data_IF_352884692765
#
_entry.id   IF_352884692765
#
_cell.length_a   1.000
_cell.length_b   1.000
_cell.length_c   1.000
_cell.angle_alpha   90.00
_cell.angle_beta   90.00
_cell.angle_gamma   90.00
#
_symmetry.space_group_name_H-M   'P 1'
#
loop_
_entity.id
_entity.type
_entity.pdbx_description
1 polymer ?
#
# COMPACT_ATOMS: atom_id res chain seq x y z
N UNK A 1 -0.71 -7.39 -18.75
CA UNK A 1 0.38 -6.04 -18.07
C UNK A 1 -1.23 -5.80 -17.20
N UNK A 2 -1.60 -5.45 -15.68
CA UNK A 2 -2.56 -5.04 -14.93
C UNK A 2 -2.03 -3.93 -15.16
N UNK A 3 -2.72 -2.56 -15.22
CA UNK A 3 -2.86 -1.63 -15.37
C UNK A 3 -4.50 -1.13 -14.87
N UNK A 4 -4.69 -0.37 -13.92
CA UNK A 4 -6.54 0.12 -13.54
C UNK A 4 -6.16 1.66 -13.40
N UNK A 5 -7.26 2.40 -13.97
CA UNK A 5 -7.49 4.01 -14.26
C UNK A 5 -8.35 3.98 -13.52
N UNK A 6 -8.86 5.32 -12.64
CA UNK A 6 -10.06 5.48 -12.15
C UNK A 6 -9.98 6.71 -11.79
N UNK A 7 -10.93 7.48 -12.85
CA UNK A 7 -11.23 9.14 -12.24
C UNK A 7 -12.00 9.30 -10.18
N UNK A 8 -10.87 10.20 -10.00
CA UNK A 8 -11.63 10.49 -8.74
C UNK A 8 -11.78 11.82 -9.01
N UNK A 9 -13.01 12.53 -9.25
CA UNK A 9 -13.33 13.80 -9.30
C UNK A 9 -12.72 14.53 -10.62
N UNK A 10 -11.55 15.15 -10.02
CA UNK A 10 -10.93 15.98 -11.48
C UNK A 10 -9.30 15.76 -11.52
N UNK A 11 -9.41 14.28 -10.94
CA UNK A 11 -8.04 13.72 -10.89
C UNK A 11 -8.05 11.96 -11.43
N UNK A 12 -7.00 11.50 -12.53
CA UNK A 12 -7.24 10.50 -12.27
C UNK A 12 -5.84 9.41 -11.34
N UNK A 13 -6.30 8.16 -11.46
CA UNK A 13 -5.69 7.81 -10.23
C UNK A 13 -5.95 6.73 -10.85
N UNK A 14 -4.06 6.30 -11.11
CA UNK A 14 -3.39 4.73 -11.83
C UNK A 14 -2.79 4.00 -10.81
N UNK A 15 -3.27 2.86 -10.31
CA UNK A 15 -1.83 1.74 -9.94
C UNK A 15 -1.50 0.77 -11.43
N UNK A 16 -0.32 0.46 -11.26
CA UNK A 16 0.71 -0.13 -12.41
C UNK A 16 1.44 -1.41 -11.74
N UNK A 17 1.80 -2.45 -12.01
CA UNK A 17 2.89 -3.30 -11.60
C UNK A 17 4.41 -1.83 -11.58
N UNK A 18 4.57 -1.96 -10.79
CA UNK A 18 5.89 -1.50 -10.13
C UNK A 18 7.04 -1.57 -11.04
N UNK A 19 8.11 -0.76 -11.45
CA UNK A 19 9.15 -0.26 -12.46
C UNK A 19 10.39 -0.06 -11.97
N UNK A 20 11.64 -0.18 -12.62
CA UNK A 20 12.67 -0.06 -11.66
C UNK A 20 12.87 1.40 -11.69
N UNK A 21 12.51 2.03 -13.56
CA UNK A 21 12.65 3.37 -13.33
C UNK A 21 11.59 4.27 -12.35
N UNK A 22 10.86 3.71 -11.60
CA UNK A 22 10.02 4.01 -10.24
C UNK A 22 11.24 4.36 -9.19
N UNK A 23 12.19 4.07 -8.94
CA UNK A 23 13.23 3.67 -7.84
C UNK A 23 13.95 5.05 -7.55
N UNK A 24 14.04 5.86 -9.14
CA UNK A 24 14.88 7.27 -8.61
C UNK A 24 13.47 8.16 -8.11
N UNK A 25 12.20 7.88 -8.11
CA UNK A 25 11.75 8.87 -7.48
C UNK A 25 10.65 8.50 -6.30
N UNK A 26 10.56 7.38 -6.18
CA UNK A 26 11.03 7.12 -4.41
C UNK A 26 11.84 7.26 -3.78
N UNK A 27 13.06 7.02 -3.88
CA UNK A 27 14.05 7.72 -3.46
C UNK A 27 14.41 8.89 -2.85
N UNK A 28 14.07 9.84 -4.01
CA UNK A 28 13.91 11.49 -3.65
C UNK A 28 12.91 11.81 -2.75
N UNK A 29 11.62 11.17 -2.68
CA UNK A 29 10.53 11.53 -1.92
C UNK A 29 10.98 11.08 -0.34
N UNK A 30 11.58 9.72 -0.19
CA UNK A 30 11.89 9.10 1.14
C UNK A 30 12.33 9.68 1.71
N UNK A 31 13.53 10.72 1.32
CA UNK A 31 14.14 11.62 2.20
C UNK A 31 13.29 12.43 3.18
N UNK A 32 12.08 12.58 2.80
CA UNK A 32 10.97 13.46 3.70
C UNK A 32 10.94 12.75 4.88
N UNK A 33 11.17 13.32 6.17
CA UNK A 33 10.41 12.49 7.23
C UNK A 33 9.25 12.81 7.67
N UNK A 34 8.54 13.50 6.94
CA UNK A 34 6.96 13.47 7.15
C UNK A 34 6.17 12.22 6.77
N UNK A 35 7.10 11.34 5.97
CA UNK A 35 6.30 10.12 5.19
C UNK A 35 6.28 9.61 6.23
N UNK A 36 6.93 9.10 6.97
CA UNK A 36 7.45 8.11 8.15
C UNK A 36 7.06 8.72 9.20
N UNK A 37 6.06 9.68 9.40
CA UNK A 37 5.68 9.92 11.00
C UNK A 37 4.51 8.53 11.56
N UNK A 38 4.08 8.45 10.47
CA UNK A 38 3.21 6.79 11.04
C UNK A 38 3.77 5.45 10.78
N UNK A 39 4.81 5.10 10.31
CA UNK A 39 5.11 4.17 9.63
C UNK A 39 5.64 3.59 11.18
N UNK A 40 5.28 2.24 10.99
CA UNK A 40 5.79 1.18 12.37
C UNK A 40 6.71 0.17 12.04
N UNK A 41 7.67 0.93 11.01
CA UNK A 41 8.98 -0.32 10.94
C UNK A 41 10.03 0.56 11.56
N UNK A 42 11.04 -0.06 11.94
CA UNK A 42 12.27 0.08 12.93
C UNK A 42 13.05 1.01 12.52
N UNK A 43 13.04 1.41 11.62
CA UNK A 43 14.32 2.51 10.65
C UNK A 43 13.74 2.47 9.31
N UNK A 44 13.09 3.44 9.54
CA UNK A 44 12.35 3.91 7.99
C UNK A 44 13.34 5.25 7.72
N UNK A 45 14.31 5.39 7.97
CA UNK A 45 15.46 6.47 7.72
C UNK A 45 16.37 5.85 7.20
N UNK A 46 16.56 4.77 6.83
CA UNK A 46 17.87 4.20 6.29
C UNK A 46 18.20 5.34 5.10
N UNK A 47 19.56 5.83 4.92
CA UNK A 47 19.96 6.54 3.82
C UNK A 47 20.22 5.60 2.74
N UNK A 48 19.35 4.85 1.93
CA UNK A 48 19.35 4.40 0.94
C UNK A 48 20.27 4.93 -0.09
N UNK A 49 21.08 4.60 -0.78
CA UNK A 49 21.43 4.82 -1.87
C UNK A 49 21.22 4.85 -3.06
N UNK A 50 20.66 5.86 -3.98
CA UNK A 50 20.00 5.49 -5.57
C UNK A 50 19.91 3.99 -6.06
N UNK A 51 21.36 3.35 -5.84
CA UNK A 51 22.05 2.15 -6.33
C UNK A 51 21.24 1.06 -5.31
N UNK A 52 21.38 1.42 -4.03
CA UNK A 52 20.01 0.33 -2.92
C UNK A 52 18.54 0.15 -3.71
N UNK A 53 18.33 1.57 -3.68
CA UNK A 53 16.86 1.67 -4.35
C UNK A 53 16.62 0.54 -5.53
N UNK A 54 17.44 1.21 -6.19
CA UNK A 54 16.87 0.11 -7.82
C UNK A 54 17.46 -0.96 -7.42
N UNK A 55 18.27 -1.70 -6.37
CA UNK A 55 18.74 -3.02 -6.67
C UNK A 55 17.49 -3.70 -5.67
N UNK A 56 16.74 -3.23 -4.53
CA UNK A 56 15.72 -3.33 -3.99
C UNK A 56 13.94 -3.60 -4.80
N UNK A 57 14.52 -2.60 -6.08
CA UNK A 57 12.97 -2.45 -7.04
C UNK A 57 12.97 -3.65 -8.09
N UNK A 58 14.53 -4.23 -8.34
CA UNK A 58 15.17 -5.06 -9.12
C UNK A 58 14.08 -6.44 -8.20
N UNK A 59 14.86 -6.55 -7.09
CA UNK A 59 14.76 -7.66 -6.59
C UNK A 59 12.96 -7.97 -6.25
N UNK A 60 12.21 -7.03 -5.98
CA UNK A 60 10.64 -6.61 -5.77
C UNK A 60 10.02 -7.21 -7.07
N UNK A 61 10.52 -6.85 -8.03
CA UNK A 61 10.44 -6.99 -9.70
C UNK A 61 9.95 -8.20 -9.54
N UNK A 62 10.96 -9.35 -9.29
CA UNK A 62 11.08 -10.69 -9.80
C UNK A 62 10.87 -11.19 -9.09
N UNK A 63 10.27 -10.55 -8.02
CA UNK A 63 9.28 -11.54 -6.38
C UNK A 63 8.11 -12.04 -6.66
N UNK A 64 7.56 -13.25 -6.72
CA UNK A 64 6.39 -13.37 -6.74
C UNK A 64 5.38 -13.57 -5.12
N UNK A 65 6.38 -13.10 -3.85
CA UNK A 65 6.23 -12.55 -2.71
C UNK A 65 5.56 -11.69 -2.47
N UNK A 66 5.17 -10.76 -3.30
CA UNK A 66 4.43 -9.85 -3.27
C UNK A 66 4.05 -9.25 -4.11
N UNK A 67 2.66 -8.54 -4.07
CA UNK A 67 1.89 -7.89 -5.31
C UNK A 67 2.01 -6.32 -4.81
N UNK A 68 3.04 -5.77 -5.95
CA UNK A 68 3.32 -4.34 -5.58
C UNK A 68 3.13 -3.54 -6.76
N UNK A 69 2.34 -2.40 -6.62
CA UNK A 69 2.09 -1.27 -7.79
C UNK A 69 2.58 0.08 -7.42
N UNK A 70 3.01 0.81 -8.71
CA UNK A 70 2.91 1.97 -8.45
C UNK A 70 1.89 2.78 -8.32
N UNK A 71 1.55 4.16 -7.51
CA UNK A 71 0.24 4.90 -7.59
C UNK A 71 0.95 6.18 -8.65
N UNK A 72 0.37 6.81 -9.74
CA UNK A 72 0.48 7.70 -10.51
C UNK A 72 -0.92 8.35 -9.73
N UNK A 73 -0.65 9.50 -10.24
CA UNK A 73 -1.78 10.60 -10.10
C UNK A 73 -1.56 11.65 -11.61
N UNK A 74 -2.67 11.94 -12.01
CA UNK A 74 -2.33 12.63 -13.83
C UNK A 74 -1.01 11.92 -14.03
N UNK A 75 -0.38 11.05 -14.24
CA UNK A 75 0.23 10.56 -14.89
C UNK A 75 1.81 10.72 -14.00
N UNK A 76 1.72 11.29 -13.01
CA UNK A 76 3.04 11.55 -11.98
C UNK A 76 2.84 10.28 -10.58
N UNK A 77 4.10 10.01 -10.46
CA UNK A 77 4.28 8.92 -9.69
C UNK A 77 4.31 9.93 -8.53
N UNK A 78 3.07 9.13 -7.41
CA UNK A 78 3.36 9.92 -6.05
C UNK A 78 3.00 8.64 -4.72
N UNK A 79 3.62 7.25 -5.73
CA UNK A 79 3.63 6.62 -4.28
C UNK A 79 3.72 5.16 -4.58
N UNK A 80 3.47 4.31 -3.37
CA UNK A 80 3.24 2.79 -3.91
C UNK A 80 2.21 1.89 -3.22
N UNK A 81 1.50 1.30 -3.58
CA UNK A 81 0.93 0.44 -2.52
C UNK A 81 0.98 -1.54 -3.28
N UNK A 82 0.87 -1.87 -1.97
CA UNK A 82 1.66 -2.93 -1.93
C UNK A 82 0.88 -4.26 -0.98
N UNK A 83 1.07 -5.49 -1.29
CA UNK A 83 0.61 -6.57 -0.25
C UNK A 83 1.95 -7.48 -0.08
N UNK A 84 2.06 -7.55 0.62
CA UNK A 84 3.25 -8.48 0.99
C UNK A 84 3.23 -9.12 2.22
N UNK A 85 4.12 -10.40 2.59
CA UNK A 85 3.97 -11.56 3.41
C UNK A 85 2.61 -12.26 3.11
N UNK A 86 2.84 -12.95 1.74
CA UNK A 86 1.47 -13.70 1.14
C UNK A 86 1.81 -14.87 2.05
N UNK A 87 0.58 -14.95 2.99
CA UNK A 87 0.88 -16.70 3.62
C UNK A 87 0.41 -17.67 2.41
N UNK A 88 1.25 -18.59 2.36
CA UNK A 88 0.70 -19.28 1.32
C UNK A 88 0.23 -20.84 1.97
N UNK A 89 0.17 -20.80 2.89
CA UNK A 89 -0.63 -21.51 4.39
C UNK A 89 -2.27 -21.67 3.22
N UNK A 90 -2.81 -22.65 3.94
CA UNK A 90 -3.83 -22.51 3.78
C UNK A 90 -5.18 -20.91 3.89
N UNK A 91 -4.50 -19.96 4.11
CA UNK A 91 -4.90 -19.00 4.41
C UNK A 91 -4.96 -17.94 3.55
N UNK A 92 -4.22 -17.58 2.83
CA UNK A 92 -4.01 -16.91 1.29
C UNK A 92 -4.28 -15.23 2.07
N UNK A 93 -3.85 -15.20 3.59
CA UNK A 93 -3.28 -13.71 3.68
C UNK A 93 -2.28 -12.82 3.25
N UNK A 94 -2.54 -11.23 3.50
CA UNK A 94 -0.96 -10.61 3.06
C UNK A 94 -1.30 -9.65 3.64
N UNK A 95 -0.08 -8.75 4.40
CA UNK A 95 -0.32 -7.26 4.78
C UNK A 95 0.21 -6.32 3.88
N UNK A 96 -1.37 -5.36 4.14
CA UNK A 96 -1.56 -4.34 3.25
C UNK A 96 -0.43 -2.98 3.59
N UNK A 97 0.33 -2.29 2.69
CA UNK A 97 0.58 -1.35 2.74
C UNK A 97 0.60 -0.01 1.87
N UNK A 98 0.48 1.04 1.90
CA UNK A 98 0.66 2.37 1.63
C UNK A 98 0.98 3.38 1.23
N UNK A 99 1.87 3.61 0.97
CA UNK A 99 2.64 4.81 0.96
C UNK A 99 3.19 6.07 -0.25
N UNK A 100 1.79 7.21 -0.10
CA UNK A 100 1.80 8.01 -0.56
C UNK A 100 2.94 9.05 -0.70
N UNK A 101 4.12 9.07 -1.06
CA UNK A 101 5.48 9.53 -0.87
C UNK A 101 5.22 11.36 -1.43
N UNK A 102 4.34 11.58 -1.73
CA UNK A 102 4.38 12.90 -2.57
C UNK A 102 3.50 13.54 -1.74
N UNK A 103 3.76 14.84 -0.79
CA UNK A 103 2.73 15.48 0.27
C UNK A 103 2.21 16.26 -0.65
N UNK A 104 2.04 16.91 -1.74
CA UNK A 104 1.22 17.51 -2.14
C UNK A 104 -0.05 16.89 -2.62
N UNK A 105 0.08 15.88 -2.85
CA UNK A 105 -1.07 14.65 -2.84
C UNK A 105 -1.69 14.03 -2.05
N UNK A 106 -1.75 14.54 -0.72
CA UNK A 106 -2.15 13.99 0.39
C UNK A 106 -3.71 14.96 0.74
N UNK A 107 -4.38 14.57 1.46
CA UNK A 107 -6.01 14.53 1.74
C UNK A 107 -6.67 14.51 0.35
N UNK A 108 -6.26 14.21 -1.05
CA UNK A 108 -7.20 14.14 -1.69
C UNK A 108 -8.02 12.94 -2.56
N UNK A 109 -7.53 11.65 -1.10
CA UNK A 109 -8.63 10.54 -1.13
C UNK A 109 -7.81 9.51 -2.23
N UNK A 110 -6.11 9.70 -2.82
CA UNK A 110 -5.98 8.92 -3.36
C UNK A 110 -5.03 7.21 -2.83
N UNK A 111 -5.06 7.84 -1.31
CA UNK A 111 -4.65 6.41 -0.37
C UNK A 111 -5.58 5.77 -0.45
N UNK A 112 -7.09 6.00 -0.12
CA UNK A 112 -8.41 5.22 -0.36
C UNK A 112 -8.85 4.58 -1.58
N UNK A 113 -8.10 5.82 -2.47
CA UNK A 113 -8.56 4.85 -3.78
C UNK A 113 -7.38 3.90 -4.24
N UNK A 114 -6.00 4.02 -4.12
CA UNK A 114 -5.49 2.78 -4.31
C UNK A 114 -5.49 1.70 -3.62
N UNK A 115 -5.54 1.56 -1.84
CA UNK A 115 -6.36 0.61 -1.18
C UNK A 115 -7.69 0.21 -2.06
N UNK A 116 -8.28 0.52 -2.33
CA UNK A 116 -9.43 -0.29 -3.09
C UNK A 116 -9.14 -0.48 -3.97
N UNK A 117 -8.36 -0.20 -5.14
CA UNK A 117 -7.96 -0.83 -6.78
C UNK A 117 -6.90 -2.16 -6.19
N UNK A 118 -6.41 -2.30 -5.21
CA UNK A 118 -5.20 -3.01 -5.29
C UNK A 118 -6.18 -4.31 -4.09
N UNK A 119 -7.20 -3.85 -3.54
CA UNK A 119 -7.91 -5.25 -2.70
C UNK A 119 -8.94 -5.48 -4.39
N UNK A 120 -9.31 -4.74 -5.17
CA UNK A 120 -9.65 -5.24 -6.41
C UNK A 120 -9.06 -6.72 -6.92
N UNK A 121 -7.44 -5.63 -6.64
CA UNK A 121 -6.86 -7.00 -7.55
C UNK A 121 -6.34 -8.26 -6.89
N UNK A 122 -6.35 -8.09 -5.30
CA UNK A 122 -6.09 -9.20 -4.40
C UNK A 122 -7.39 -10.41 -4.84
N UNK A 123 -8.45 -9.56 -4.31
CA UNK A 123 -9.75 -11.06 -4.36
C UNK A 123 -10.29 -11.02 -5.68
N UNK A 124 -10.52 -10.44 -6.73
CA UNK A 124 -10.50 -10.87 -8.56
C UNK A 124 -9.33 -11.37 -8.88
N UNK A 125 -8.38 -11.09 -9.03
CA UNK A 125 -7.33 -11.72 -9.59
C UNK A 125 -6.65 -12.61 -9.18
N UNK A 126 -5.59 -12.48 -8.46
CA UNK A 126 -4.83 -13.11 -7.11
C UNK A 126 -5.23 -14.21 -6.39
N UNK A 127 -6.95 -13.77 -6.17
CA UNK A 127 -8.06 -14.75 -5.53
C UNK A 127 -7.26 -15.44 -4.15
N UNK A 128 -6.79 -13.92 -3.47
CA UNK A 128 -6.29 -13.95 -2.03
C UNK A 128 -7.55 -14.16 -0.98
N UNK A 129 -7.39 -14.77 0.34
CA UNK A 129 -8.64 -14.73 1.13
C UNK A 129 -9.02 -14.10 2.22
N UNK A 130 -7.78 -12.90 2.29
CA UNK A 130 -8.11 -11.82 3.02
C UNK A 130 -7.01 -11.04 3.09
N UNK A 131 -6.93 -9.62 3.73
CA UNK A 131 -6.17 -8.79 3.73
C UNK A 131 -5.89 -7.99 4.93
N UNK A 132 -4.75 -8.32 5.52
CA UNK A 132 -4.61 -7.02 7.19
C UNK A 132 -3.52 -6.12 6.72
N UNK A 133 -3.73 -4.83 7.71
CA UNK A 133 -2.91 -3.96 7.70
C UNK A 133 -2.62 -3.61 9.44
N UNK A 134 -1.35 -3.27 9.64
CA UNK A 134 -1.59 -2.51 10.95
C UNK A 134 -1.60 -1.50 10.66
N UNK A 135 -2.03 -0.36 11.82
CA UNK A 135 -2.07 1.38 11.96
C UNK A 135 -2.08 1.71 13.00
N UNK A 136 -1.59 2.28 12.95
CA UNK A 136 -0.84 3.53 14.55
C UNK A 136 -2.22 4.25 14.84
N UNK A 137 -2.78 4.41 15.62
CA UNK A 137 -3.62 5.27 16.06
C UNK A 137 -3.89 6.51 15.19
N UNK A 138 -2.84 7.37 15.69
CA UNK A 138 -2.41 8.88 15.26
C UNK A 138 -2.83 8.92 13.74
N UNK A 139 -2.62 7.99 13.17
CA UNK A 139 -2.64 7.65 11.42
C UNK A 139 -4.20 7.91 11.54
N UNK A 140 -4.75 8.81 11.70
CA UNK A 140 -6.70 8.94 11.22
C UNK A 140 -6.51 9.03 10.05
N UNK A 141 -6.04 9.51 9.08
CA UNK A 141 -6.38 9.74 7.24
C UNK A 141 -6.33 7.54 7.66
N UNK A 142 -4.94 6.71 7.55
CA UNK A 142 -5.37 5.56 7.10
C UNK A 142 -6.09 4.69 8.17
N UNK A 143 -6.78 5.17 9.29
CA UNK A 143 -7.85 4.52 10.22
C UNK A 143 -8.91 4.72 9.08
N UNK A 144 -9.36 5.90 8.91
CA UNK A 144 -11.14 6.05 8.39
C UNK A 144 -11.16 5.70 6.54
N UNK A 145 -10.00 5.62 6.16
CA UNK A 145 -9.58 4.67 4.63
C UNK A 145 -9.86 3.58 5.05
N UNK A 146 -9.59 2.75 5.55
CA UNK A 146 -9.67 0.90 6.34
C UNK A 146 -11.20 0.76 6.29
N UNK A 147 -12.01 1.69 7.65
CA UNK A 147 -13.14 1.52 8.30
C UNK A 147 -14.44 1.52 6.87
N UNK A 148 -13.71 2.75 5.59
CA UNK A 148 -14.79 2.86 4.97
C UNK A 148 -14.72 1.99 3.88
N UNK A 149 -13.44 1.49 3.72
CA UNK A 149 -13.20 0.38 3.06
C UNK A 149 -13.80 -1.22 3.21
N UNK A 150 -14.16 -1.28 4.36
CA UNK A 150 -15.02 -2.70 4.98
C UNK A 150 -14.24 -3.40 5.85
N UNK A 151 -12.85 -3.14 6.37
CA UNK A 151 -11.96 -3.51 7.31
C UNK A 151 -12.69 -3.10 8.40
N UNK A 152 -12.40 -4.67 9.09
CA UNK A 152 -13.00 -4.41 10.58
C UNK A 152 -11.31 -4.24 11.88
N UNK A 153 -11.35 -3.42 12.56
CA UNK A 153 -10.83 -3.84 13.71
C UNK A 153 -10.62 -4.71 14.64
N UNK A 154 -9.78 -5.76 14.78
CA UNK A 154 -9.79 -6.71 15.47
C UNK A 154 -8.98 -6.99 16.86
N UNK A 155 -8.47 -5.02 17.24
CA UNK A 155 -7.72 -4.81 18.16
C UNK A 155 -6.33 -4.79 18.17
N UNK A 156 -5.70 -4.22 19.45
CA UNK A 156 -4.42 -4.12 19.29
C UNK A 156 -3.45 -5.15 19.12
N UNK A 157 -2.32 -4.84 17.75
CA UNK A 157 -1.27 -6.08 18.27
C UNK A 157 -0.27 -6.81 19.12
N UNK A 158 -0.42 -8.01 19.37
CA UNK A 158 0.40 -8.83 20.19
C UNK A 158 1.77 -8.56 19.73
N UNK A 159 1.77 -8.39 18.38
CA UNK A 159 3.69 -8.67 17.85
C UNK A 159 4.26 -6.95 17.55
N UNK A 160 3.34 -6.49 17.56
CA UNK A 160 3.93 -4.89 17.54
C UNK A 160 3.21 -4.01 18.07
N UNK A 161 4.00 -3.65 18.83
CA UNK A 161 3.24 -2.42 19.92
C UNK A 161 2.50 -0.96 20.04
N UNK A 162 1.43 -0.60 20.07
CA UNK A 162 0.83 0.30 20.14
C UNK A 162 0.47 0.58 18.52
N UNK A 163 -0.02 0.03 18.28
CA UNK A 163 -0.70 -0.57 16.57
C UNK A 163 -1.72 -1.47 16.91
N UNK A 164 -3.27 -0.71 16.02
CA UNK A 164 -4.23 -1.57 15.81
C UNK A 164 -3.70 -2.79 14.34
N UNK A 165 -4.47 -4.01 14.38
CA UNK A 165 -4.99 -4.60 12.99
C UNK A 165 -6.33 -4.66 12.46
N UNK A 166 -6.50 -4.35 11.06
CA UNK A 166 -7.52 -4.29 10.75
C UNK A 166 -7.37 -5.56 9.67
N UNK A 167 -8.37 -5.72 9.21
CA UNK A 167 -8.17 -7.39 8.34
C UNK A 167 -10.03 -7.12 7.94
N UNK A 168 -9.63 -7.85 6.56
CA UNK A 168 -10.66 -7.67 5.85
C UNK A 168 -10.88 -9.07 4.46
N UNK A 169 -11.71 -9.68 5.05
CA UNK A 169 -12.15 -11.17 3.69
C UNK A 169 -12.72 -10.86 2.43
N UNK A 170 -12.03 -11.80 1.86
CA UNK A 170 -13.09 -11.69 -0.05
C UNK A 170 -14.33 -12.02 0.64
N UNK A 171 -15.51 -12.60 1.14
CA UNK A 171 -16.38 -12.70 1.18
C UNK A 171 -17.26 -11.47 1.44
N UNK A 172 -16.28 -10.10 2.47
CA UNK A 172 -17.05 -8.81 3.08
C UNK A 172 -16.89 -7.97 1.92
N UNK A 173 -16.15 -8.47 0.52
CA UNK A 173 -15.47 -6.96 -0.22
C UNK A 173 -16.52 -7.64 -1.78
N UNK A 174 -16.81 -9.08 -1.61
CA UNK A 174 -17.16 -9.56 -3.08
C UNK A 174 -19.31 -8.87 -2.69
N UNK A 175 -19.65 -8.29 -1.43
CA UNK A 175 -20.65 -8.16 -1.27
C UNK A 175 -21.41 -6.65 -1.14
N UNK A 176 -20.61 -5.93 -1.70
CA UNK A 176 -20.81 -4.52 -2.23
C UNK A 176 -20.44 -4.36 -4.00
#
# INVERSE_FOLDING_TARGET
MYEVVHNLENMEVTIRPQRISDAEHSWRMRKDKDIWKYAICESPYSPLSLESENNFYREQSESDECIRFAVLADGIYVGNVFIDRIDESAYGFGELHTHILNKAFWGKGIGYECNRLILEYAFRIAKMNGVYQYINPCNTAAWKNALKLGFNDIGTSSVRPNVHIFTIKKEQWIKE
#
